data_IF_892624903171
#
_entry.id   IF_892624903171
#
_cell.length_a   1.000
_cell.length_b   1.000
_cell.length_c   1.000
_cell.angle_alpha   90.00
_cell.angle_beta   90.00
_cell.angle_gamma   90.00
#
_symmetry.space_group_name_H-M   'P 1'
#
loop_
_entity.id
_entity.type
_entity.pdbx_description
1 polymer ?
#
# COMPACT_ATOMS: atom_id res chain seq x y z
N UNK A 1 -15.10 -8.69 -2.27
CA UNK A 1 -14.49 -10.07 -1.37
C UNK A 1 -13.66 -10.26 -2.38
N UNK A 2 -14.65 -11.00 -3.92
CA UNK A 2 -13.80 -12.19 -4.61
C UNK A 2 -12.46 -11.39 -5.42
N UNK A 3 -12.47 -9.98 -5.69
CA UNK A 3 -11.43 -9.42 -6.55
C UNK A 3 -9.85 -9.57 -5.63
N UNK A 4 -9.79 -9.66 -4.60
CA UNK A 4 -8.53 -9.75 -3.47
C UNK A 4 -7.99 -11.29 -3.71
N UNK A 5 -9.16 -12.10 -3.57
CA UNK A 5 -8.86 -13.20 -3.89
C UNK A 5 -8.37 -14.07 -5.46
N UNK A 6 -8.94 -13.12 -6.52
CA UNK A 6 -8.61 -13.61 -8.12
C UNK A 6 -7.38 -13.12 -8.12
N UNK A 7 -6.81 -11.67 -7.69
CA UNK A 7 -5.84 -11.42 -7.47
C UNK A 7 -4.63 -12.51 -6.68
N UNK A 8 -4.78 -12.65 -5.56
CA UNK A 8 -3.71 -13.99 -5.08
C UNK A 8 -4.00 -14.93 -5.67
N UNK A 9 -4.78 -15.58 -6.80
CA UNK A 9 -4.61 -16.56 -7.69
C UNK A 9 -3.65 -16.42 -8.36
N UNK A 10 -3.67 -15.29 -9.22
CA UNK A 10 -2.78 -15.05 -10.54
C UNK A 10 -1.59 -14.77 -10.03
N UNK A 11 -1.09 -14.24 -8.53
CA UNK A 11 0.39 -14.26 -8.28
C UNK A 11 0.85 -15.64 -8.12
N UNK A 12 -0.08 -16.18 -7.60
CA UNK A 12 -0.19 -17.36 -7.19
C UNK A 12 0.41 -18.57 -8.31
N UNK A 13 -0.28 -18.66 -9.63
CA UNK A 13 -0.43 -18.68 -10.78
C UNK A 13 0.91 -18.39 -11.56
N UNK A 14 1.14 -16.83 -11.35
CA UNK A 14 2.54 -16.27 -12.25
C UNK A 14 3.71 -17.29 -10.97
N UNK A 15 3.79 -16.87 -10.05
CA UNK A 15 4.82 -18.03 -9.55
C UNK A 15 5.11 -19.22 -9.64
N UNK A 16 3.79 -19.95 -9.92
CA UNK A 16 4.08 -21.68 -10.61
C UNK A 16 4.46 -21.43 -11.32
N UNK A 17 4.68 -20.37 -12.62
CA UNK A 17 5.45 -20.34 -13.93
C UNK A 17 6.80 -20.02 -13.56
N UNK A 18 7.21 -19.99 -12.80
CA UNK A 18 8.69 -19.93 -12.21
C UNK A 18 9.06 -21.13 -11.93
N UNK A 19 8.30 -21.53 -10.93
CA UNK A 19 8.58 -23.09 -10.42
C UNK A 19 7.46 -23.83 -9.43
N UNK A 20 6.87 -24.68 -9.62
CA UNK A 20 6.07 -25.14 -9.17
C UNK A 20 6.07 -25.29 -7.29
N UNK A 21 6.97 -25.66 -6.93
CA UNK A 21 7.09 -25.20 -5.69
C UNK A 21 7.05 -24.39 -5.05
N UNK A 22 7.38 -23.29 -5.23
CA UNK A 22 7.06 -21.80 -4.77
C UNK A 22 5.79 -21.40 -4.91
N UNK A 23 5.10 -22.37 -5.18
CA UNK A 23 3.45 -21.99 -4.36
C UNK A 23 2.99 -22.58 -2.78
N UNK A 24 3.96 -22.80 -2.50
CA UNK A 24 3.80 -23.55 -0.68
C UNK A 24 4.79 -22.99 0.28
N UNK A 25 3.97 -22.37 1.36
CA UNK A 25 4.61 -21.71 2.33
C UNK A 25 5.74 -22.39 2.85
N UNK A 26 5.90 -23.65 2.65
CA UNK A 26 6.87 -24.51 2.66
C UNK A 26 7.27 -25.47 1.66
N UNK A 27 8.47 -25.38 0.74
CA UNK A 27 8.67 -26.19 -0.07
C UNK A 27 8.78 -27.67 -0.11
N UNK A 28 9.56 -27.91 1.22
CA UNK A 28 9.64 -29.46 1.82
C UNK A 28 8.31 -30.01 1.89
N UNK A 29 7.55 -28.97 3.07
CA UNK A 29 5.97 -29.65 3.03
C UNK A 29 4.91 -29.08 2.27
N UNK A 30 4.50 -29.52 1.27
CA UNK A 30 3.46 -29.36 0.35
C UNK A 30 2.27 -29.25 0.53
N UNK A 31 1.67 -29.25 1.63
CA UNK A 31 0.53 -28.84 2.45
C UNK A 31 -0.48 -27.32 2.36
N UNK A 32 0.21 -26.59 2.69
CA UNK A 32 -0.17 -24.79 2.37
C UNK A 32 0.56 -24.23 1.43
N UNK A 33 -1.06 -23.49 0.42
CA UNK A 33 0.06 -22.50 -0.25
C UNK A 33 0.62 -21.27 0.27
N UNK A 34 0.95 -20.48 -0.13
CA UNK A 34 1.53 -18.72 0.03
C UNK A 34 0.10 -17.83 0.09
N UNK A 35 0.24 -17.33 1.36
CA UNK A 35 -0.84 -16.15 1.26
C UNK A 35 -0.43 -15.08 -0.24
N UNK A 36 -1.68 -14.04 -0.20
CA UNK A 36 -1.31 -13.03 -1.21
C UNK A 36 0.23 -12.08 -0.59
N UNK A 37 0.33 -11.79 0.18
CA UNK A 37 1.39 -10.89 0.89
C UNK A 37 2.90 -12.01 0.53
N UNK A 38 3.00 -13.29 0.88
CA UNK A 38 3.71 -13.70 0.82
C UNK A 38 4.25 -14.36 -0.20
N UNK A 39 2.86 -14.56 -1.32
CA UNK A 39 3.32 -14.29 -3.12
C UNK A 39 3.87 -13.49 -3.80
N UNK A 40 3.53 -12.24 -3.32
CA UNK A 40 3.88 -11.11 -4.11
C UNK A 40 5.31 -10.74 -3.21
N UNK A 41 6.05 -11.16 -2.44
CA UNK A 41 6.81 -10.93 -1.47
C UNK A 41 7.64 -11.59 -2.57
N UNK A 42 7.68 -13.21 -2.70
CA UNK A 42 8.01 -14.40 -3.55
C UNK A 42 8.51 -13.52 -4.83
N UNK A 43 7.38 -13.05 -5.46
CA UNK A 43 7.73 -12.30 -6.67
C UNK A 43 8.56 -11.21 -7.01
N UNK A 44 8.69 -10.63 -5.81
CA UNK A 44 9.43 -9.48 -5.90
C UNK A 44 10.78 -9.94 -5.74
N UNK A 45 11.32 -10.96 -4.65
CA UNK A 45 12.74 -11.15 -4.53
C UNK A 45 13.14 -12.19 -5.92
N UNK A 46 12.17 -13.52 -6.33
CA UNK A 46 12.68 -14.15 -6.66
C UNK A 46 12.46 -13.65 -8.34
N UNK A 47 11.57 -13.57 -8.51
CA UNK A 47 10.98 -13.32 -10.33
C UNK A 47 11.70 -12.04 -10.47
N UNK A 48 11.74 -11.35 -9.64
CA UNK A 48 12.02 -9.96 -10.03
C UNK A 48 11.00 -9.03 -10.44
N UNK A 49 10.08 -9.66 -10.21
CA UNK A 49 8.57 -8.57 -10.59
C UNK A 49 8.65 -7.36 -9.76
N UNK A 50 9.00 -6.14 -10.38
CA UNK A 50 8.32 -4.78 -9.63
C UNK A 50 6.99 -4.58 -9.21
N UNK A 51 6.61 -4.29 -7.84
CA UNK A 51 4.90 -3.82 -7.63
C UNK A 51 5.43 -2.15 -7.12
N UNK A 52 4.49 -1.41 -7.90
CA UNK A 52 4.86 0.09 -6.81
C UNK A 52 3.70 -0.48 -5.65
N UNK A 53 4.53 0.17 -4.59
CA UNK A 53 4.16 0.62 -3.29
C UNK A 53 2.63 0.57 -3.03
N UNK A 54 2.12 1.75 -3.77
CA UNK A 54 1.07 2.16 -3.95
C UNK A 54 -0.06 1.47 -3.85
N UNK A 55 0.10 0.36 -4.59
CA UNK A 55 -0.64 -0.90 -5.61
C UNK A 55 -0.40 -1.68 -4.33
N UNK A 56 0.75 -2.29 -3.90
CA UNK A 56 0.66 -2.92 -2.78
C UNK A 56 0.23 -2.55 -1.41
N UNK A 57 -0.04 -1.23 -1.01
CA UNK A 57 -0.55 -0.95 0.33
C UNK A 57 -2.44 -0.69 -0.14
N UNK A 58 -3.02 -0.40 -1.68
CA UNK A 58 -4.01 -1.08 -1.71
C UNK A 58 -4.07 -2.22 -1.61
N UNK A 59 -3.94 -3.04 -1.88
CA UNK A 59 -3.69 -4.96 -1.84
C UNK A 59 -4.56 -5.18 -0.53
N UNK A 60 -3.26 -4.58 0.07
CA UNK A 60 -3.34 -4.79 1.85
C UNK A 60 -4.70 -4.00 2.54
N UNK A 61 -5.04 -3.09 2.25
CA UNK A 61 -6.05 -2.15 2.56
C UNK A 61 -7.38 -3.42 2.14
N UNK A 62 -7.32 -3.42 1.00
CA UNK A 62 -8.46 -4.23 0.80
C UNK A 62 -8.75 -5.94 1.35
N UNK A 63 -7.80 -5.98 1.37
CA UNK A 63 -7.82 -7.45 2.59
C UNK A 63 -8.42 -6.99 4.15
N UNK A 64 -7.83 -6.30 4.68
CA UNK A 64 -8.17 -5.81 6.22
C UNK A 64 -9.89 -5.04 5.59
N UNK A 65 -10.32 -4.52 4.39
CA UNK A 65 -11.68 -4.50 4.33
C UNK A 65 -12.77 -6.10 4.16
N UNK A 66 -12.19 -6.70 3.79
CA UNK A 66 -12.89 -8.24 3.34
C UNK A 66 -12.26 -8.56 4.74
N UNK A 67 -11.77 -8.91 6.07
CA UNK A 67 -11.79 -9.17 6.84
C UNK A 67 -13.13 -8.39 7.91
N UNK A 68 -13.26 -6.90 7.70
CA UNK A 68 -13.31 -6.56 8.44
C UNK A 68 -15.18 -6.43 8.00
N UNK A 69 -15.38 -6.75 6.69
CA UNK A 69 -16.77 -6.74 6.40
C UNK A 69 -17.27 -8.67 7.35
N UNK A 70 -16.03 -9.50 6.73
CA UNK A 70 -16.06 -10.77 7.48
C UNK A 70 -16.73 -11.26 8.85
N UNK A 71 -16.14 -10.17 9.56
CA UNK A 71 -16.19 -10.22 11.00
C UNK A 71 -17.89 -9.16 11.50
N UNK A 72 -18.43 -8.32 10.55
CA UNK A 72 -19.00 -7.47 10.93
C UNK A 72 -19.16 -6.21 11.43
N UNK A 73 -17.73 -5.57 11.46
CA UNK A 73 -16.95 -4.32 11.95
C UNK A 73 -17.04 -3.07 11.08
N UNK A 74 -18.74 -3.20 10.29
CA UNK A 74 -19.04 -2.17 9.84
C UNK A 74 -19.28 -0.54 9.53
N UNK A 75 -17.90 -0.18 9.29
CA UNK A 75 -17.71 1.74 9.72
C UNK A 75 -17.22 2.36 8.68
N UNK A 76 -17.16 1.63 6.97
CA UNK A 76 -16.13 1.86 5.93
C UNK A 76 -17.21 3.09 5.06
N UNK A 77 -16.44 3.65 4.72
CA UNK A 77 -17.82 4.98 3.94
C UNK A 77 -17.28 4.63 2.14
N UNK A 78 -18.56 5.04 1.53
CA UNK A 78 -18.46 3.65 0.43
C UNK A 78 -17.75 4.35 -0.73
N UNK A 79 -17.16 6.04 -0.72
CA UNK A 79 -16.16 6.38 -1.39
C UNK A 79 -14.92 5.48 -1.72
N UNK A 80 -14.92 5.58 0.03
CA UNK A 80 -13.38 4.85 0.40
C UNK A 80 -13.29 3.15 -0.66
N UNK A 81 -14.71 2.37 -0.01
CA UNK A 81 -14.71 1.48 -0.85
C UNK A 81 -14.75 1.49 -2.39
N UNK A 82 -14.94 2.30 -3.33
CA UNK A 82 -15.15 2.41 -4.90
C UNK A 82 -13.77 2.85 -4.89
N UNK A 83 -13.14 3.31 -4.29
CA UNK A 83 -11.62 4.10 -4.39
C UNK A 83 -10.60 3.10 -4.41
N UNK A 84 -10.65 1.95 -3.33
CA UNK A 84 -9.51 0.92 -3.24
C UNK A 84 -10.26 -0.29 -4.53
N UNK A 85 -11.32 -0.29 -4.32
CA UNK A 85 -11.66 -1.31 -5.27
C UNK A 85 -11.33 -0.88 -7.34
N UNK A 86 -11.36 0.53 -7.56
CA UNK A 86 -11.23 0.52 -8.75
C UNK A 86 -9.70 1.00 -9.00
N UNK A 87 -8.65 1.24 -7.79
CA UNK A 87 -7.44 0.95 -7.68
C UNK A 87 -6.58 -0.48 -8.23
N UNK A 88 -7.75 -1.26 -7.22
CA UNK A 88 -7.52 -2.79 -7.74
C UNK A 88 -7.83 -3.24 -8.37
N UNK A 89 -8.97 -2.67 -9.29
CA UNK A 89 -9.39 -3.22 -10.59
C UNK A 89 -7.93 -2.89 -11.63
N UNK A 90 -7.60 -1.77 -11.39
CA UNK A 90 -6.40 -1.10 -12.53
C UNK A 90 -4.67 -1.76 -12.30
N UNK A 91 -4.90 -1.82 -11.07
CA UNK A 91 -3.65 -3.14 -10.89
C UNK A 91 -3.86 -4.43 -11.29
N UNK A 92 -4.88 -4.77 -11.04
CA UNK A 92 -4.77 -6.45 -12.13
C UNK A 92 -5.27 -6.15 -13.13
N UNK A 93 -5.48 -4.94 -14.08
CA UNK A 93 -5.78 -5.24 -14.86
C UNK A 93 -4.93 -4.90 -15.99
N UNK A 94 -3.41 -4.17 -15.09
CA UNK A 94 -2.12 -4.06 -15.40
C UNK A 94 -1.54 -5.44 -15.34
N UNK A 95 -1.62 -5.76 -14.02
CA UNK A 95 -0.97 -6.87 -13.96
C UNK A 95 -0.88 -8.19 -15.07
N UNK A 96 -2.24 -8.44 -15.29
CA UNK A 96 -2.55 -9.17 -16.69
C UNK A 96 -1.68 -8.94 -17.84
N UNK A 97 -2.00 -7.38 -18.29
CA UNK A 97 -1.56 -7.12 -19.26
C UNK A 97 -0.01 -7.68 -19.56
N UNK A 98 0.76 -7.32 -18.03
CA UNK A 98 2.35 -7.32 -18.18
C UNK A 98 2.43 -8.52 -18.39
N UNK A 99 1.98 -9.45 -16.98
CA UNK A 99 2.77 -10.82 -16.71
C UNK A 99 1.74 -11.78 -17.69
N UNK A 100 0.66 -11.76 -18.33
CA UNK A 100 0.16 -13.05 -18.81
C UNK A 100 -0.19 -12.43 -20.29
N UNK A 101 -0.33 -11.16 -20.48
CA UNK A 101 -0.67 -11.07 -22.01
C UNK A 101 -2.06 -10.78 -22.60
N UNK A 102 -3.26 -11.14 -21.24
CA UNK A 102 -4.46 -11.11 -21.29
C UNK A 102 -5.05 -9.62 -20.79
N UNK A 103 -5.96 -9.34 -21.42
CA UNK A 103 -6.82 -8.19 -20.85
C UNK A 103 -8.02 -8.78 -20.15
N UNK A 104 -8.46 -7.89 -18.65
CA UNK A 104 -9.38 -8.00 -18.27
C UNK A 104 -11.41 -8.27 -18.99
N UNK A 105 -11.59 -7.32 -19.93
CA UNK A 105 -12.18 -7.24 -20.51
C UNK A 105 -12.48 -8.52 -21.60
N UNK A 106 -11.40 -9.63 -22.05
CA UNK A 106 -11.75 -10.79 -22.77
C UNK A 106 -11.93 -11.90 -22.12
N UNK A 107 -11.90 -12.05 -20.50
CA UNK A 107 -12.26 -12.70 -19.34
C UNK A 107 -13.28 -12.44 -18.88
N UNK A 108 -13.63 -11.51 -18.51
CA UNK A 108 -14.94 -10.95 -17.38
C UNK A 108 -16.08 -11.24 -18.61
N UNK A 109 -17.72 -11.01 -17.84
CA UNK A 109 -18.89 -11.46 -18.46
C UNK A 109 -18.82 -9.63 -18.73
N UNK A 110 -19.39 -9.08 -19.73
CA UNK A 110 -19.38 -7.91 -20.11
C UNK A 110 -20.10 -6.84 -19.35
N UNK A 111 -21.54 -7.32 -18.86
CA UNK A 111 -22.22 -6.98 -17.74
C UNK A 111 -21.46 -6.59 -16.57
N UNK A 112 -20.63 -7.49 -15.92
CA UNK A 112 -19.73 -7.70 -14.88
C UNK A 112 -18.38 -6.20 -15.21
N UNK A 113 -17.93 -6.42 -16.07
CA UNK A 113 -16.98 -5.24 -16.80
C UNK A 113 -17.47 -3.72 -16.59
N UNK A 114 -18.85 -4.01 -17.14
CA UNK A 114 -19.70 -2.13 -17.20
C UNK A 114 -19.76 -1.98 -16.20
N UNK A 115 -20.02 -3.17 -14.88
CA UNK A 115 -19.65 -2.13 -13.76
C UNK A 115 -18.73 -1.49 -12.98
N UNK A 116 -17.89 -2.13 -13.15
CA UNK A 116 -16.40 -2.08 -12.75
C UNK A 116 -15.83 -0.48 -13.81
N UNK A 117 -16.32 -0.58 -14.54
CA UNK A 117 -16.47 0.58 -15.54
C UNK A 117 -17.03 1.73 -14.45
N UNK A 118 -18.25 1.70 -14.38
CA UNK A 118 -18.56 2.82 -13.43
C UNK A 118 -18.19 3.04 -12.16
N UNK A 119 -17.33 2.05 -11.34
CA UNK A 119 -16.26 2.48 -10.68
C UNK A 119 -15.29 3.08 -10.60
N UNK A 120 -14.99 2.84 -11.63
CA UNK A 120 -13.09 3.76 -12.18
C UNK A 120 -14.16 5.00 -12.61
N UNK A 121 -14.85 5.42 -13.38
CA UNK A 121 -15.84 6.34 -13.81
C UNK A 121 -15.63 7.23 -13.05
N UNK A 122 -16.64 7.11 -11.49
CA UNK A 122 -17.19 7.88 -10.81
C UNK A 122 -15.94 7.67 -10.06
N UNK A 123 -14.73 7.15 -9.68
CA UNK A 123 -13.49 7.80 -9.00
C UNK A 123 -12.82 9.13 -9.84
N UNK A 124 -12.60 8.57 -10.78
CA UNK A 124 -11.75 9.37 -12.19
C UNK A 124 -12.40 10.79 -11.59
N UNK A 125 -13.84 10.85 -11.95
CA UNK A 125 -14.63 12.36 -11.82
C UNK A 125 -14.58 12.77 -10.17
N UNK A 126 -14.57 12.21 -9.13
CA UNK A 126 -14.15 12.53 -8.05
C UNK A 126 -12.50 13.60 -7.93
N UNK A 127 -11.30 12.66 -8.37
CA UNK A 127 -9.88 12.49 -9.00
C UNK A 127 -9.95 14.25 -9.59
N UNK A 128 -10.86 13.97 -11.14
CA UNK A 128 -10.85 15.30 -11.23
C UNK A 128 -11.19 16.34 -10.66
N UNK A 129 -12.38 16.49 -10.03
CA UNK A 129 -12.99 17.37 -9.32
C UNK A 129 -11.64 18.23 -8.11
N UNK A 130 -11.27 16.62 -7.68
CA UNK A 130 -9.89 17.57 -6.16
C UNK A 130 -8.97 18.20 -7.05
N UNK A 131 -8.20 17.80 -8.19
CA UNK A 131 -7.74 18.51 -9.03
C UNK A 131 -8.36 19.65 -9.86
N UNK A 132 -8.97 20.02 -10.08
CA UNK A 132 -9.64 21.15 -10.10
C UNK A 132 -9.52 22.27 -8.84
N UNK A 133 -10.07 21.91 -8.03
CA UNK A 133 -9.75 22.49 -6.42
C UNK A 133 -8.27 22.67 -5.79
N UNK A 134 -7.63 21.88 -6.35
CA UNK A 134 -5.76 21.94 -6.30
C UNK A 134 -5.59 23.32 -6.84
N UNK A 135 -5.85 23.22 -8.08
CA UNK A 135 -5.78 24.67 -8.89
C UNK A 135 -6.16 25.72 -8.53
N UNK A 136 -7.62 25.49 -7.72
CA UNK A 136 -8.23 27.38 -8.07
C UNK A 136 -7.85 27.42 -6.49
N UNK A 137 -7.16 26.80 -5.41
CA UNK A 137 -6.87 26.86 -4.34
C UNK A 137 -4.80 27.51 -4.51
N UNK A 138 -4.74 26.90 -5.04
CA UNK A 138 -3.19 27.02 -5.34
C UNK A 138 -2.27 26.00 -4.72
N UNK A 139 -3.10 25.16 -4.78
CA UNK A 139 -2.23 23.91 -4.00
C UNK A 139 -0.83 23.46 -4.13
N UNK A 140 -0.28 23.33 -3.25
CA UNK A 140 1.60 22.94 -3.98
C UNK A 140 1.54 21.57 -3.78
N UNK A 141 2.31 21.00 -4.94
CA UNK A 141 2.21 19.51 -5.18
C UNK A 141 2.92 18.70 -3.88
N UNK A 142 3.59 18.83 -3.46
CA UNK A 142 4.58 18.41 -1.84
C UNK A 142 3.90 18.64 -0.92
N UNK A 143 2.74 18.86 -0.92
CA UNK A 143 1.31 19.42 -0.42
C UNK A 143 0.32 18.45 -0.14
N UNK A 144 0.69 17.87 -1.34
CA UNK A 144 -0.36 16.88 -1.26
C UNK A 144 -0.47 15.31 -1.52
N UNK A 145 -0.70 14.23 -0.83
CA UNK A 145 -0.34 13.14 0.08
C UNK A 145 -1.65 11.74 -0.66
N UNK A 146 -1.07 10.79 -0.68
CA UNK A 146 -2.03 10.19 -0.93
C UNK A 146 -3.11 9.79 0.37
N UNK A 147 -3.82 9.57 0.29
CA UNK A 147 -4.97 9.27 1.21
C UNK A 147 -5.26 8.02 1.88
N UNK A 148 -4.97 7.49 3.42
CA UNK A 148 -4.48 6.27 4.10
C UNK A 148 -5.82 5.67 4.10
N UNK A 149 -7.01 6.33 3.90
CA UNK A 149 -8.38 5.66 3.55
C UNK A 149 -9.26 5.26 2.32
N UNK A 150 -8.66 6.17 1.26
CA UNK A 150 -9.36 5.73 -0.11
C UNK A 150 -8.01 5.66 -0.99
N UNK A 151 -6.44 6.00 -0.47
CA UNK A 151 -5.51 5.63 -1.16
C UNK A 151 -5.25 6.71 -2.79
N UNK A 152 -6.32 7.48 -2.27
CA UNK A 152 -5.92 8.45 -3.44
C UNK A 152 -4.79 9.30 -3.06
N UNK A 153 -4.24 10.25 -4.15
CA UNK A 153 -3.20 11.29 -3.46
C UNK A 153 -4.14 12.66 -4.06
N UNK A 154 -4.40 12.76 -2.92
CA UNK A 154 -5.52 14.04 -2.74
C UNK A 154 -5.75 14.20 -1.63
N UNK A 155 -4.91 13.90 -0.48
CA UNK A 155 -4.67 14.62 0.61
C UNK A 155 -4.14 15.87 0.80
N UNK A 156 -4.62 16.79 1.21
CA UNK A 156 -3.92 18.14 1.31
C UNK A 156 -3.51 18.37 2.80
N UNK A 157 -2.62 19.19 2.92
CA UNK A 157 -2.05 19.70 3.98
C UNK A 157 -1.24 21.39 4.34
N UNK A 158 -1.65 21.52 2.89
CA UNK A 158 -1.51 23.10 2.93
C UNK A 158 -2.58 23.83 3.78
N UNK A 159 -1.60 25.20 4.52
CA UNK A 159 -2.62 25.92 5.35
C UNK A 159 -3.49 25.01 6.46
N UNK A 160 -3.38 24.42 6.89
CA UNK A 160 -3.66 23.35 7.69
C UNK A 160 -4.95 22.66 7.46
N UNK A 161 -5.53 22.89 5.92
CA UNK A 161 -6.54 22.05 5.53
C UNK A 161 -6.62 20.37 5.98
N UNK A 162 -5.33 19.61 5.88
CA UNK A 162 -5.84 18.29 6.28
C UNK A 162 -6.70 17.68 6.19
N UNK A 163 -6.82 17.51 5.07
CA UNK A 163 -8.05 16.38 4.31
C UNK A 163 -7.84 16.17 2.82
N UNK A 164 -8.52 15.18 2.67
CA UNK A 164 -8.88 14.50 1.37
C UNK A 164 -9.84 14.98 0.59
N UNK A 165 -9.22 15.20 -0.92
CA UNK A 165 -10.13 15.85 -1.71
C UNK A 165 -11.29 14.89 -2.06
N UNK A 166 -11.13 13.93 -2.22
CA UNK A 166 -11.68 12.50 -2.58
C UNK A 166 -12.70 12.41 -1.86
N UNK A 167 -12.54 11.84 -0.53
CA UNK A 167 -13.19 10.97 0.51
C UNK A 167 -13.85 11.79 1.83
N UNK A 168 -13.18 12.82 2.07
CA UNK A 168 -13.37 13.98 2.71
C UNK A 168 -12.65 13.34 4.20
N UNK A 169 -12.14 12.29 3.92
CA UNK A 169 -11.21 12.21 5.27
C UNK A 169 -10.35 13.31 5.87
N UNK A 170 -10.39 13.58 6.82
CA UNK A 170 -9.66 14.37 8.20
C UNK A 170 -8.50 13.82 8.79
N UNK A 171 -7.29 13.80 8.78
CA UNK A 171 -6.34 13.37 9.59
C UNK A 171 -5.01 14.60 10.07
N UNK A 172 -3.86 14.05 10.71
CA UNK A 172 -2.98 15.15 11.35
C UNK A 172 -2.02 14.46 10.89
N UNK A 173 -0.96 15.04 10.06
CA UNK A 173 0.40 14.80 9.65
C UNK A 173 1.86 15.79 10.57
N UNK A 174 2.38 14.66 10.66
CA UNK A 174 3.88 15.69 11.83
C UNK A 174 4.74 15.75 10.97
N UNK A 175 6.05 16.66 10.83
CA UNK A 175 7.40 15.75 10.62
C UNK A 175 8.28 14.81 11.24
N UNK A 176 8.68 13.88 11.05
CA UNK A 176 9.84 13.11 11.08
C UNK A 176 10.52 14.06 11.62
N UNK A 177 11.21 13.43 12.92
CA UNK A 177 12.07 14.67 13.47
C UNK A 177 13.33 14.48 13.07
N UNK A 178 14.08 13.27 12.37
CA UNK A 178 14.70 13.38 11.89
C UNK A 178 15.09 13.82 10.33
N UNK A 179 14.36 13.17 9.33
CA UNK A 179 14.22 13.62 8.25
C UNK A 179 13.88 14.19 7.18
N UNK A 180 13.10 14.98 8.24
CA UNK A 180 11.99 16.36 7.89
C UNK A 180 10.82 16.37 6.84
N UNK A 181 10.38 14.86 6.72
CA UNK A 181 9.46 14.36 5.89
C UNK A 181 7.88 14.46 6.70
N UNK A 182 7.03 14.86 6.00
CA UNK A 182 5.67 14.15 6.62
C UNK A 182 5.23 13.32 6.80
N UNK A 183 4.51 12.79 7.78
CA UNK A 183 4.04 11.50 8.11
C UNK A 183 2.79 11.31 8.98
N UNK A 184 1.56 10.60 8.29
CA UNK A 184 0.82 11.13 9.45
C UNK A 184 1.13 10.40 10.67
N UNK A 185 0.00 10.98 12.04
CA UNK A 185 0.95 11.00 13.31
C UNK A 185 1.02 9.22 14.01
N UNK A 186 0.32 8.42 12.97
CA UNK A 186 -0.24 7.01 13.43
C UNK A 186 1.37 6.43 12.99
N UNK A 187 1.86 7.11 12.10
CA UNK A 187 2.88 6.31 11.44
C UNK A 187 4.31 6.80 11.82
N UNK A 188 4.23 7.77 13.23
CA UNK A 188 5.22 8.19 13.65
C UNK A 188 5.41 7.59 15.35
N UNK A 189 6.74 7.69 15.34
CA UNK A 189 7.10 6.54 16.79
C UNK A 189 7.97 7.21 17.67
N UNK A 190 7.60 6.79 19.13
CA UNK A 190 8.85 7.21 19.71
C UNK A 190 10.06 6.42 19.39
N UNK A 191 11.50 6.54 20.10
CA UNK A 191 12.42 6.80 19.67
C UNK A 191 12.93 5.41 21.29
N UNK A 192 12.40 6.03 22.44
CA UNK A 192 12.27 5.79 23.63
C UNK A 192 11.10 6.13 23.96
N UNK A 193 10.19 5.43 25.16
CA UNK A 193 9.07 6.18 26.23
C UNK A 193 9.39 7.64 26.82
N UNK A 194 10.33 7.58 26.84
CA UNK A 194 10.38 9.31 27.60
C UNK A 194 10.92 10.50 26.75
N UNK A 195 11.05 9.59 25.36
CA UNK A 195 11.75 10.70 23.99
C UNK A 195 10.25 11.46 23.84
N UNK A 196 10.85 13.25 23.64
CA UNK A 196 9.61 13.99 22.95
C UNK A 196 9.91 14.14 21.39
N UNK A 197 10.47 13.30 20.48
CA UNK A 197 10.64 13.56 19.46
C UNK A 197 10.19 12.55 18.59
N UNK A 198 9.48 12.20 17.27
CA UNK A 198 9.03 11.47 16.75
C UNK A 198 9.32 10.83 16.04
N UNK A 199 9.95 9.52 15.35
CA UNK A 199 10.71 9.31 13.41
C UNK A 199 9.64 8.32 13.63
N UNK A 200 9.51 8.31 11.84
CA UNK A 200 9.12 7.62 11.04
C UNK A 200 9.65 6.51 11.21
N UNK A 201 9.31 4.92 10.62
CA UNK A 201 9.77 4.11 11.21
C UNK A 201 11.16 3.39 10.22
N UNK A 202 11.37 4.08 9.17
CA UNK A 202 12.56 4.02 8.59
C UNK A 202 13.73 4.91 9.18
N UNK A 203 13.80 6.04 9.41
CA UNK A 203 14.61 6.75 10.33
C UNK A 203 14.91 6.21 11.91
N UNK A 204 13.68 5.11 12.36
CA UNK A 204 14.31 4.84 13.67
C UNK A 204 15.32 3.19 13.35
N UNK A 205 15.03 2.43 12.13
CA UNK A 205 15.90 1.14 11.58
C UNK A 205 16.55 1.62 11.29
N UNK A 206 17.34 3.01 10.68
CA UNK A 206 18.54 3.16 10.21
C UNK A 206 19.28 3.95 12.26
N UNK A 207 18.80 4.66 12.69
CA UNK A 207 19.26 4.53 14.17
C UNK A 207 19.60 3.51 15.03
N UNK A 208 18.87 2.11 14.97
CA UNK A 208 19.07 1.12 15.74
C UNK A 208 20.34 0.53 15.08
N UNK A 209 20.57 0.55 13.78
CA UNK A 209 21.43 0.26 12.97
C UNK A 209 23.02 0.59 13.31
N UNK A 210 22.53 2.07 13.50
CA UNK A 210 24.05 2.65 14.05
C UNK A 210 24.36 2.71 15.42
N UNK A 211 23.21 2.56 16.36
CA UNK A 211 24.28 2.34 17.64
C UNK A 211 24.45 0.63 17.39
N UNK A 212 24.20 -0.34 16.99
CA UNK A 212 24.72 -1.84 16.85
C UNK A 212 25.81 -1.56 16.54
N UNK A 213 26.43 -0.84 15.15
CA UNK A 213 28.02 -0.66 14.80
C UNK A 213 28.94 0.12 15.95
N UNK A 214 28.22 0.93 16.72
CA UNK A 214 28.86 1.48 17.95
C UNK A 214 29.15 0.42 18.86
N UNK A 215 28.27 -0.16 18.91
CA UNK A 215 28.23 -1.06 20.48
C UNK A 215 29.23 -2.44 20.08
N UNK A 216 29.41 -2.73 18.40
CA UNK A 216 29.95 -4.24 17.89
C UNK A 216 31.94 -3.31 17.70
N UNK A 217 31.69 -1.79 17.76
CA UNK A 217 33.21 -1.35 17.71
C UNK A 217 34.03 -0.94 18.87
N UNK A 218 33.16 -1.46 20.10
CA UNK A 218 33.54 -1.70 21.82
C UNK A 218 34.08 -2.54 22.16
N UNK A 219 34.31 -3.99 21.43
CA UNK A 219 34.92 -4.93 21.49
C UNK A 219 36.17 -5.13 21.01
N UNK A 220 36.67 -3.95 20.31
CA UNK A 220 37.72 -4.89 19.48
C UNK A 220 39.49 -3.59 19.89
N UNK A 221 38.79 -2.95 20.51
CA UNK A 221 40.34 -1.96 21.58
C UNK A 221 40.82 -2.13 23.09
N UNK A 222 41.14 -3.69 23.23
CA UNK A 222 41.87 -4.17 24.24
C UNK A 222 42.34 -5.69 23.84
N UNK A 223 43.42 -5.39 23.05
CA UNK A 223 44.43 -6.36 23.79
C UNK A 223 45.43 -5.89 22.27
N UNK A 224 46.54 -5.41 22.28
CA UNK A 224 47.81 -5.59 21.70
C UNK A 224 49.10 -4.45 22.02
N UNK A 225 49.75 -4.90 23.54
CA UNK A 225 50.75 -4.51 23.93
C UNK A 225 51.03 -3.29 24.96
#
# INVERSE_FOLDING_TARGET
>A
MHLVQAIELILKERLKREHPSLIFRDVDKQKETVSLEFAASRLQKISKIEFDKSDLDTIWLATSFRNQIVHFEFSIEIVEIKSVYSKLIGFFQSFLLKEFKISLDTIINKEIWLQAIKIIDYVNELLKRAKHQFKSENIIVDYIFECPRCHQYSFVIQNQINTCYVCGHEDRMEKCYWCEKYRFIDDLFLLHENDDKQYCEDCILELRNRRNLDDDIGYYTMDFQ
#
